data_IF_089570112802
#
_entry.id   IF_089570112802
#
_cell.length_a   1.000
_cell.length_b   1.000
_cell.length_c   1.000
_cell.angle_alpha   90.00
_cell.angle_beta   90.00
_cell.angle_gamma   90.00
#
_symmetry.space_group_name_H-M   'P 1'
#
loop_
_entity.id
_entity.type
_entity.pdbx_description
1 polymer ?
#
# COMPACT_ATOMS: atom_id res chain seq x y z
N UNK A 1 -17.44 -4.75 -23.33
CA UNK A 1 -16.37 -3.46 -22.86
C UNK A 1 -15.22 -4.47 -22.08
N UNK A 2 -14.47 -5.09 -22.14
CA UNK A 2 -13.25 -5.60 -21.54
C UNK A 2 -12.05 -4.20 -20.93
N UNK A 3 -12.37 -4.59 -19.79
CA UNK A 3 -11.34 -3.45 -18.80
C UNK A 3 -10.21 -4.14 -18.79
N UNK A 4 -9.24 -2.90 -19.74
CA UNK A 4 -7.72 -3.28 -20.28
C UNK A 4 -6.88 -3.45 -18.71
N UNK A 5 -6.47 -4.48 -18.58
CA UNK A 5 -5.68 -4.97 -17.44
C UNK A 5 -4.84 -3.80 -17.60
N UNK A 6 -4.33 -2.86 -16.92
CA UNK A 6 -3.43 -1.66 -17.01
C UNK A 6 -1.71 -2.19 -16.42
N UNK A 7 -0.94 -2.30 -17.50
CA UNK A 7 -0.18 -2.88 -17.79
C UNK A 7 1.14 -2.54 -17.05
N UNK A 8 0.78 -1.83 -16.22
CA UNK A 8 2.18 -1.64 -15.17
C UNK A 8 1.33 -1.38 -13.99
N UNK A 9 0.74 -1.46 -13.58
CA UNK A 9 0.11 -1.54 -12.51
C UNK A 9 0.84 -2.67 -11.47
N UNK A 10 1.70 -2.52 -10.81
CA UNK A 10 2.15 -3.08 -9.74
C UNK A 10 1.82 -2.87 -8.05
N UNK A 11 1.43 -4.65 -7.58
CA UNK A 11 0.88 -3.87 -6.69
C UNK A 11 1.92 -4.10 -5.09
N UNK A 12 1.80 -3.27 -3.62
CA UNK A 12 2.52 -2.98 -3.08
C UNK A 12 2.09 -3.10 -1.52
N UNK A 13 2.34 -3.91 -0.32
CA UNK A 13 2.47 -4.06 0.49
C UNK A 13 2.01 -2.56 1.33
N UNK A 14 1.43 -2.10 2.20
CA UNK A 14 1.92 -1.04 2.82
C UNK A 14 1.08 -1.54 4.59
N UNK A 15 2.48 -1.02 5.26
CA UNK A 15 2.02 -1.64 6.83
C UNK A 15 1.53 -0.86 7.88
N UNK A 16 0.82 -1.04 8.74
CA UNK A 16 0.76 0.24 9.84
C UNK A 16 2.34 0.42 11.01
N UNK A 17 2.74 1.51 10.44
CA UNK A 17 3.72 1.98 11.94
C UNK A 17 3.26 1.51 13.52
N UNK A 18 1.94 0.89 13.79
CA UNK A 18 1.88 0.95 14.99
C UNK A 18 1.89 -0.58 15.43
N UNK A 19 2.62 -1.62 14.54
CA UNK A 19 2.91 -3.03 14.94
C UNK A 19 1.95 -4.09 14.80
N UNK A 20 0.89 -3.21 14.61
CA UNK A 20 -0.34 -4.22 14.48
C UNK A 20 -0.27 -5.38 13.78
N UNK A 21 0.70 -5.39 12.83
CA UNK A 21 0.29 -6.31 11.99
C UNK A 21 -0.91 -6.17 10.50
N UNK A 22 -1.52 -5.08 10.75
CA UNK A 22 -2.70 -4.44 9.90
C UNK A 22 -2.15 -3.99 8.44
N UNK A 23 -2.37 -4.26 7.46
CA UNK A 23 -2.02 -3.95 6.18
C UNK A 23 -2.76 -3.33 4.93
N UNK A 24 -2.66 -2.70 4.54
CA UNK A 24 -3.42 -2.43 3.15
C UNK A 24 -2.57 -2.70 1.86
N UNK A 25 -3.38 -3.44 0.65
CA UNK A 25 -2.35 -3.78 -0.74
C UNK A 25 -3.34 -2.06 -1.56
N UNK A 26 -1.51 -1.93 -2.35
CA UNK A 26 -2.21 -0.59 -2.76
C UNK A 26 -1.45 -0.72 -4.63
N UNK A 27 -2.18 -0.66 -5.42
CA UNK A 27 -1.89 -1.01 -6.87
C UNK A 27 -1.47 0.60 -7.49
N UNK A 28 0.22 0.57 -8.06
CA UNK A 28 0.53 1.71 -8.57
C UNK A 28 1.32 1.52 -10.12
N UNK A 29 1.71 2.16 -10.37
CA UNK A 29 2.77 2.18 -11.33
C UNK A 29 4.26 2.65 -11.32
N UNK A 30 4.95 1.54 -11.11
CA UNK A 30 6.36 1.46 -10.75
C UNK A 30 7.16 2.81 -11.81
N UNK A 31 6.85 3.02 -12.90
CA UNK A 31 7.73 3.79 -14.03
C UNK A 31 7.46 5.33 -13.26
N UNK A 32 6.24 5.50 -12.98
CA UNK A 32 5.81 6.88 -13.16
C UNK A 32 6.29 7.09 -11.16
N UNK A 33 6.73 6.83 -10.24
CA UNK A 33 6.55 6.68 -8.73
C UNK A 33 7.53 5.84 -8.24
N UNK A 34 8.63 6.39 -8.49
CA UNK A 34 9.88 5.26 -7.39
C UNK A 34 9.90 5.15 -6.28
N UNK A 35 9.68 6.32 -5.59
CA UNK A 35 10.11 6.70 -4.45
C UNK A 35 8.78 5.61 -3.56
N UNK A 36 9.44 5.59 -2.21
CA UNK A 36 8.10 4.83 -0.94
C UNK A 36 7.23 5.92 -0.75
N UNK A 37 5.80 4.74 -0.66
CA UNK A 37 4.62 5.40 -0.34
C UNK A 37 4.73 5.70 1.31
N UNK A 38 4.60 6.43 2.19
CA UNK A 38 3.75 6.62 3.19
C UNK A 38 3.15 7.64 3.45
N UNK A 39 1.51 7.41 3.81
CA UNK A 39 0.21 7.36 3.93
C UNK A 39 -0.23 7.47 5.36
N UNK A 40 -1.43 8.47 5.61
CA UNK A 40 -1.98 8.17 6.96
C UNK A 40 -3.36 7.97 6.75
N UNK A 41 -3.56 6.41 7.02
CA UNK A 41 -5.03 5.86 7.43
C UNK A 41 -5.56 5.31 8.39
N UNK A 42 -6.93 4.72 8.33
CA UNK A 42 -7.41 4.40 9.85
C UNK A 42 -6.43 2.96 10.13
N UNK A 43 -6.57 2.48 10.90
CA UNK A 43 -6.00 1.14 10.97
C UNK A 43 -7.52 0.52 12.50
N UNK A 44 -7.82 -0.41 12.09
CA UNK A 44 -9.19 -0.66 12.76
C UNK A 44 -8.88 -1.52 14.04
N UNK A 45 -7.46 -2.23 14.27
CA UNK A 45 -7.31 -2.43 15.35
C UNK A 45 -7.12 -1.46 16.67
N UNK A 46 -5.91 -0.60 16.23
CA UNK A 46 -5.78 0.65 17.02
C UNK A 46 -6.76 1.67 17.22
N UNK A 47 -8.01 1.98 16.54
CA UNK A 47 -8.62 2.59 16.18
C UNK A 47 -8.58 3.98 16.30
N UNK A 48 -7.18 4.39 15.12
CA UNK A 48 -6.62 6.11 14.95
C UNK A 48 -6.31 5.72 13.32
N UNK A 49 -5.77 7.20 13.26
CA UNK A 49 -4.94 7.27 11.97
C UNK A 49 -4.04 7.33 12.17
N UNK A 50 -3.08 6.11 11.50
CA UNK A 50 -1.87 5.59 11.51
C UNK A 50 -1.34 6.24 10.25
N UNK A 51 0.29 6.49 10.32
CA UNK A 51 1.09 6.65 9.41
C UNK A 51 1.35 5.07 8.74
N UNK A 52 0.96 4.59 7.55
CA UNK A 52 1.10 3.53 6.76
C UNK A 52 2.44 3.33 6.08
N UNK A 53 3.40 2.59 6.23
CA UNK A 53 4.54 2.61 5.13
C UNK A 53 4.96 1.42 4.48
N UNK A 54 5.59 1.55 3.09
CA UNK A 54 5.44 0.84 2.12
C UNK A 54 6.52 -0.56 2.52
N UNK A 55 6.06 -1.53 2.83
CA UNK A 55 6.75 -2.71 2.53
C UNK A 55 6.89 -3.86 1.66
N UNK A 56 8.41 -4.44 1.56
CA UNK A 56 8.85 -5.52 0.69
C UNK A 56 7.09 -6.52 0.61
N UNK A 57 6.65 -6.84 -0.75
CA UNK A 57 5.84 -7.80 -1.01
C UNK A 57 6.48 -9.44 -1.31
N UNK A 58 7.08 -9.69 -0.73
CA UNK A 58 7.50 -10.87 -0.64
C UNK A 58 6.67 -12.06 -1.26
N UNK A 59 6.81 -12.62 -2.43
CA UNK A 59 6.00 -13.70 -2.88
C UNK A 59 6.64 -14.86 -2.44
#
# INVERSE_FOLDING_TARGET
>A
MAKAKKKGATLFKVVSTEGTGFFYLVCRNLKNKQEKYSFRKYDPVVRKHVLFKEAKLNK
#
